data_IF_907830672180
#
_entry.id   IF_907830672180
#
_cell.length_a   1.000
_cell.length_b   1.000
_cell.length_c   1.000
_cell.angle_alpha   90.00
_cell.angle_beta   90.00
_cell.angle_gamma   90.00
#
_symmetry.space_group_name_H-M   'P 1'
#
loop_
_entity.id
_entity.type
_entity.pdbx_description
1 polymer ?
#
# COMPACT_ATOMS: atom_id res chain seq x y z
N UNK A 1 -41.02 -20.17 -28.29
CA UNK A 1 -40.55 -19.62 -29.83
C UNK A 1 -39.81 -20.48 -30.87
N UNK A 2 -40.09 -20.66 -31.55
CA UNK A 2 -39.70 -21.92 -32.45
C UNK A 2 -38.52 -21.33 -32.74
N UNK A 3 -37.02 -21.36 -32.26
CA UNK A 3 -35.42 -21.06 -32.24
C UNK A 3 -35.30 -21.08 -33.90
N UNK A 4 -34.96 -20.57 -34.98
CA UNK A 4 -34.37 -21.01 -35.97
C UNK A 4 -33.52 -22.00 -36.31
N UNK A 5 -33.38 -23.04 -37.07
CA UNK A 5 -32.78 -24.16 -37.14
C UNK A 5 -31.22 -24.52 -37.34
N UNK A 6 -30.90 -23.29 -37.51
CA UNK A 6 -29.16 -23.21 -37.67
C UNK A 6 -28.39 -22.39 -35.90
N UNK A 7 -29.69 -21.91 -35.40
CA UNK A 7 -29.46 -21.73 -34.04
C UNK A 7 -29.63 -23.18 -33.06
N UNK A 8 -30.42 -23.89 -33.64
CA UNK A 8 -30.58 -24.97 -33.09
C UNK A 8 -29.39 -26.11 -33.08
N UNK A 9 -29.08 -25.83 -34.89
CA UNK A 9 -27.26 -26.20 -34.95
C UNK A 9 -26.38 -25.94 -34.05
N UNK A 10 -26.68 -24.84 -34.61
CA UNK A 10 -24.99 -24.34 -33.23
C UNK A 10 -25.20 -24.76 -31.78
N UNK A 11 -26.48 -24.85 -31.33
CA UNK A 11 -26.75 -25.45 -29.85
C UNK A 11 -26.26 -26.51 -29.47
N UNK A 12 -26.61 -27.55 -30.35
CA UNK A 12 -26.60 -28.63 -30.38
C UNK A 12 -25.23 -29.09 -30.70
N UNK A 13 -24.12 -28.49 -31.22
CA UNK A 13 -22.76 -28.35 -31.51
C UNK A 13 -22.02 -27.79 -30.38
N UNK A 14 -22.44 -26.78 -29.51
CA UNK A 14 -21.70 -26.62 -28.38
C UNK A 14 -21.91 -27.18 -27.24
N UNK A 15 -22.98 -28.02 -27.20
CA UNK A 15 -23.38 -28.59 -26.56
C UNK A 15 -22.54 -29.86 -26.03
N UNK A 16 -22.15 -30.42 -27.56
CA UNK A 16 -21.16 -31.47 -27.70
C UNK A 16 -19.89 -31.54 -27.70
N UNK A 17 -19.54 -30.13 -27.58
CA UNK A 17 -18.13 -29.76 -26.68
C UNK A 17 -18.37 -29.49 -25.34
N UNK A 18 -19.56 -29.48 -24.44
CA UNK A 18 -19.44 -29.54 -23.37
C UNK A 18 -18.95 -30.70 -22.53
N UNK A 19 -18.32 -30.88 -21.32
CA UNK A 19 -17.55 -32.11 -20.53
C UNK A 19 -18.72 -33.21 -20.21
N UNK A 20 -18.19 -34.48 -20.40
CA UNK A 20 -19.70 -35.56 -20.19
C UNK A 20 -20.06 -34.65 -19.02
N UNK A 21 -20.24 -34.39 -17.78
CA UNK A 21 -20.54 -33.78 -16.78
C UNK A 21 -21.29 -32.79 -16.81
N UNK A 22 -21.28 -31.73 -17.79
CA UNK A 22 -21.92 -30.68 -18.15
C UNK A 22 -23.15 -31.07 -19.01
N UNK A 23 -22.94 -31.98 -20.15
CA UNK A 23 -23.75 -32.70 -21.12
C UNK A 23 -24.96 -33.15 -20.15
N UNK A 24 -24.58 -34.02 -19.50
CA UNK A 24 -25.75 -34.64 -18.38
C UNK A 24 -26.65 -33.60 -17.34
N UNK A 25 -25.78 -32.48 -16.82
CA UNK A 25 -26.82 -31.71 -16.35
C UNK A 25 -27.43 -30.64 -17.55
N UNK A 26 -27.22 -30.86 -18.22
CA UNK A 26 -27.55 -29.75 -19.40
C UNK A 26 -29.03 -31.25 -19.37
N UNK A 27 -28.85 -31.96 -20.25
CA UNK A 27 -30.10 -32.85 -19.89
C UNK A 27 -30.96 -33.26 -18.84
N UNK A 28 -30.28 -33.29 -17.46
CA UNK A 28 -30.87 -33.58 -16.35
C UNK A 28 -31.98 -32.18 -16.28
N UNK A 29 -31.82 -31.28 -16.21
CA UNK A 29 -31.84 -29.99 -16.33
C UNK A 29 -33.11 -29.53 -17.06
N UNK A 30 -32.94 -30.23 -18.50
CA UNK A 30 -33.58 -29.60 -19.28
C UNK A 30 -33.67 -28.30 -20.08
N UNK A 31 -32.46 -27.70 -20.05
CA UNK A 31 -32.01 -26.73 -20.35
C UNK A 31 -32.29 -26.58 -22.23
N UNK A 32 -33.12 -25.99 -22.33
CA UNK A 32 -33.68 -25.67 -23.85
C UNK A 32 -33.28 -24.50 -24.80
N UNK A 33 -32.28 -23.50 -24.17
CA UNK A 33 -32.21 -21.82 -24.34
C UNK A 33 -30.38 -21.59 -24.18
N UNK A 34 -30.02 -20.87 -25.06
CA UNK A 34 -28.81 -20.23 -24.86
C UNK A 34 -28.79 -19.75 -23.79
N UNK A 35 -29.45 -18.83 -23.05
CA UNK A 35 -29.51 -17.71 -21.92
C UNK A 35 -29.15 -18.79 -20.76
N UNK A 36 -30.23 -19.99 -20.88
CA UNK A 36 -30.08 -20.57 -19.48
C UNK A 36 -28.72 -21.83 -19.70
N UNK A 37 -28.00 -21.69 -20.91
CA UNK A 37 -26.84 -22.12 -20.74
C UNK A 37 -25.75 -21.30 -20.34
N UNK A 38 -25.70 -20.00 -20.30
CA UNK A 38 -25.38 -19.02 -19.69
C UNK A 38 -24.86 -19.55 -18.49
N UNK A 39 -25.93 -19.30 -17.71
CA UNK A 39 -25.52 -19.50 -15.95
C UNK A 39 -24.79 -21.16 -15.95
N UNK A 40 -25.29 -21.90 -16.64
CA UNK A 40 -24.09 -23.32 -16.82
C UNK A 40 -22.43 -22.87 -17.09
N UNK A 41 -22.51 -22.30 -17.74
CA UNK A 41 -21.31 -22.02 -18.47
C UNK A 41 -20.53 -20.90 -18.07
N UNK A 42 -21.17 -20.26 -17.19
CA UNK A 42 -20.27 -19.27 -16.02
C UNK A 42 -19.78 -19.90 -14.55
N UNK A 43 -20.24 -20.87 -14.79
CA UNK A 43 -19.87 -22.03 -13.78
C UNK A 43 -18.66 -22.95 -14.32
N UNK A 44 -18.04 -22.70 -15.14
CA UNK A 44 -16.74 -22.82 -16.01
C UNK A 44 -15.96 -21.80 -16.20
N UNK A 45 -16.43 -20.34 -15.96
CA UNK A 45 -15.43 -19.42 -15.36
C UNK A 45 -15.11 -19.88 -14.02
N UNK A 46 -13.49 -19.76 -14.27
CA UNK A 46 -12.78 -20.03 -12.90
C UNK A 46 -12.96 -19.40 -12.26
N UNK A 47 -13.69 -19.49 -10.92
CA UNK A 47 -13.92 -18.96 -9.83
C UNK A 47 -12.68 -17.92 -9.36
N UNK A 48 -11.77 -17.89 -9.55
CA UNK A 48 -10.28 -17.40 -9.75
C UNK A 48 -10.47 -16.14 -10.71
N UNK A 49 -10.93 -16.50 -11.59
CA UNK A 49 -11.07 -14.97 -13.02
C UNK A 49 -11.96 -14.17 -12.21
N UNK A 50 -13.15 -14.90 -11.72
CA UNK A 50 -14.37 -13.81 -11.06
C UNK A 50 -13.67 -12.88 -9.45
N UNK A 51 -12.57 -13.93 -8.81
CA UNK A 51 -12.66 -13.09 -7.67
C UNK A 51 -11.40 -12.12 -8.10
N UNK A 52 -10.55 -12.32 -9.04
CA UNK A 52 -9.66 -11.47 -9.84
C UNK A 52 -10.38 -10.29 -10.65
N UNK A 53 -11.48 -10.50 -11.35
CA UNK A 53 -12.05 -9.43 -11.39
C UNK A 53 -12.73 -8.69 -9.92
N UNK A 54 -13.16 -9.83 -9.25
CA UNK A 54 -13.88 -8.90 -8.22
C UNK A 54 -12.93 -8.03 -7.23
N UNK A 55 -11.71 -8.78 -6.84
CA UNK A 55 -10.45 -7.82 -6.07
C UNK A 55 -10.06 -6.57 -6.98
N UNK A 56 -9.84 -6.80 -8.43
CA UNK A 56 -9.60 -5.05 -9.23
C UNK A 56 -10.55 -4.65 -9.21
N UNK A 57 -11.92 -4.63 -8.87
CA UNK A 57 -12.81 -4.07 -8.69
C UNK A 57 -13.16 -3.45 -7.63
N UNK A 58 -12.83 -4.37 -6.24
CA UNK A 58 -12.13 -3.82 -4.88
C UNK A 58 -11.24 -2.76 -4.93
N UNK A 59 -10.55 -3.04 -5.69
CA UNK A 59 -9.25 -2.15 -5.51
C UNK A 59 -9.87 -0.84 -6.36
N UNK A 60 -10.61 -0.65 -7.25
CA UNK A 60 -11.34 0.26 -8.09
C UNK A 60 -11.68 1.21 -7.62
N UNK A 61 -12.60 0.16 -6.08
CA UNK A 61 -13.95 0.83 -5.80
C UNK A 61 -13.37 1.49 -4.24
N UNK A 62 -11.85 0.95 -3.74
CA UNK A 62 -11.59 1.95 -3.26
C UNK A 62 -11.31 3.40 -3.35
N UNK A 63 -11.72 4.41 -2.44
CA UNK A 63 -11.34 5.70 -3.08
C UNK A 63 -9.92 5.98 -2.95
N UNK A 64 -9.20 6.82 -3.59
CA UNK A 64 -7.76 7.11 -3.75
C UNK A 64 -7.16 8.20 -2.72
N UNK A 65 -8.50 9.24 -2.50
CA UNK A 65 -8.47 10.72 -2.22
C UNK A 65 -9.30 10.57 -0.54
N UNK A 66 -11.06 9.89 -0.99
CA UNK A 66 -11.61 10.16 0.01
C UNK A 66 -11.60 9.47 1.30
N UNK A 67 -11.22 9.93 2.72
CA UNK A 67 -10.71 8.71 3.84
C UNK A 67 -12.05 8.63 4.33
N UNK A 68 -13.33 9.04 4.09
CA UNK A 68 -14.78 8.80 4.13
C UNK A 68 -15.15 7.59 3.31
N UNK A 69 -15.07 6.73 3.63
CA UNK A 69 -16.19 5.53 3.11
C UNK A 69 -17.21 5.23 3.35
N UNK A 70 -18.16 5.72 2.32
CA UNK A 70 -19.65 5.92 2.37
C UNK A 70 -19.93 3.81 3.32
N UNK A 71 -20.50 4.06 4.00
CA UNK A 71 -20.46 2.71 5.02
C UNK A 71 -21.28 1.36 3.99
N UNK A 72 -22.60 2.43 3.04
CA UNK A 72 -23.02 1.55 1.93
C UNK A 72 -21.98 1.05 0.90
N UNK A 73 -20.95 1.45 0.23
CA UNK A 73 -19.42 1.43 -0.35
C UNK A 73 -19.18 0.27 0.01
N UNK A 74 -18.95 0.24 1.41
CA UNK A 74 -18.00 -0.73 1.92
C UNK A 74 -18.91 -1.91 2.15
N UNK A 75 -20.45 -1.85 2.53
CA UNK A 75 -20.97 -3.10 2.36
C UNK A 75 -21.19 -3.67 0.93
N UNK A 76 -21.32 -2.97 -0.05
CA UNK A 76 -21.31 -3.21 -1.22
C UNK A 76 -20.11 -4.33 -2.02
N UNK A 77 -18.68 -3.69 -1.31
CA UNK A 77 -17.33 -3.76 -1.40
C UNK A 77 -17.49 -5.49 -1.00
N UNK A 78 -17.82 -5.85 0.16
CA UNK A 78 -18.22 -6.52 1.27
C UNK A 78 -18.72 -7.87 0.61
N UNK A 79 -20.29 -7.24 -0.47
CA UNK A 79 -21.23 -8.17 -0.67
C UNK A 79 -20.92 -9.04 -2.05
N UNK A 80 -20.14 -8.27 -3.10
CA UNK A 80 -19.13 -8.61 -4.00
C UNK A 80 -18.08 -9.56 -3.89
N UNK A 81 -17.04 -9.08 -2.60
CA UNK A 81 -15.91 -9.80 -2.62
C UNK A 81 -16.49 -11.35 -1.85
N UNK A 82 -17.67 -11.50 -1.44
CA UNK A 82 -18.21 -12.66 -0.77
C UNK A 82 -18.85 -13.79 -1.29
N UNK A 83 -19.56 -12.69 -2.67
CA UNK A 83 -20.00 -13.35 -3.22
C UNK A 83 -20.09 -13.06 -5.20
N UNK A 84 -18.98 -13.33 -6.04
CA UNK A 84 -18.56 -12.72 -7.36
C UNK A 84 -19.16 -12.78 -8.43
N UNK A 85 -20.31 -13.93 -8.47
CA UNK A 85 -21.07 -14.38 -9.38
C UNK A 85 -21.63 -13.13 -9.47
N UNK A 86 -22.25 -12.49 -8.75
CA UNK A 86 -23.38 -11.38 -8.68
C UNK A 86 -23.09 -10.28 -9.98
N UNK A 87 -21.85 -10.22 -9.41
CA UNK A 87 -21.45 -8.77 -10.92
C UNK A 87 -21.76 -9.43 -11.95
N UNK A 88 -22.67 -10.39 -12.38
CA UNK A 88 -23.33 -10.67 -13.98
C UNK A 88 -24.96 -10.20 -13.48
N UNK A 89 -25.47 -10.34 -12.58
CA UNK A 89 -26.58 -10.03 -12.57
C UNK A 89 -26.89 -8.45 -13.13
N UNK A 90 -27.65 -8.08 -14.00
CA UNK A 90 -28.15 -6.64 -13.91
C UNK A 90 -28.58 -5.88 -13.06
N UNK A 91 -28.92 -5.98 -12.31
CA UNK A 91 -29.46 -4.79 -10.60
C UNK A 91 -27.97 -4.63 -10.22
N UNK A 92 -27.11 -5.58 -10.03
CA UNK A 92 -25.66 -5.08 -9.21
C UNK A 92 -24.90 -4.76 -10.47
N UNK A 93 -25.04 -4.74 -11.16
CA UNK A 93 -24.01 -4.24 -12.65
C UNK A 93 -24.30 -2.93 -12.66
N UNK A 94 -26.44 -2.08 -12.43
CA UNK A 94 -26.93 -1.01 -12.10
C UNK A 94 -26.16 -0.23 -11.12
N UNK A 95 -26.52 -1.15 -10.03
CA UNK A 95 -25.52 -0.57 -8.53
C UNK A 95 -24.22 -0.34 -8.92
N UNK A 96 -23.36 -0.98 -9.46
CA UNK A 96 -21.97 -1.21 -9.47
C UNK A 96 -21.87 0.56 -9.96
N UNK A 97 -22.50 0.79 -11.33
CA UNK A 97 -22.48 1.71 -12.43
C UNK A 97 -22.88 2.71 -11.14
N UNK A 98 -23.75 2.99 -10.65
CA UNK A 98 -24.40 3.87 -9.69
C UNK A 98 -22.49 4.63 -8.24
N UNK A 99 -22.39 3.14 -8.07
CA UNK A 99 -21.14 3.58 -7.08
C UNK A 99 -19.80 3.96 -7.76
N UNK A 100 -19.73 3.45 -8.78
CA UNK A 100 -18.58 4.13 -9.23
C UNK A 100 -18.90 5.46 -10.20
N UNK A 101 -19.72 5.90 -10.06
CA UNK A 101 -20.09 7.36 -10.63
C UNK A 101 -20.20 8.17 -9.48
N UNK A 102 -20.84 7.65 -8.45
CA UNK A 102 -21.09 8.19 -7.34
C UNK A 102 -18.97 8.65 -6.40
N UNK A 103 -18.38 7.70 -6.80
CA UNK A 103 -16.69 7.69 -6.19
C UNK A 103 -16.35 8.04 -7.43
N UNK A 104 -16.66 8.47 -8.55
CA UNK A 104 -15.60 9.68 -9.52
C UNK A 104 -16.47 10.76 -9.46
N UNK A 105 -17.34 11.15 -8.83
CA UNK A 105 -17.99 12.44 -8.62
C UNK A 105 -17.80 12.94 -6.96
N UNK A 106 -17.26 11.93 -6.07
CA UNK A 106 -16.60 12.35 -4.88
C UNK A 106 -15.54 12.43 -5.17
N UNK A 107 -14.30 11.88 -5.35
CA UNK A 107 -13.39 12.16 -5.98
C UNK A 107 -12.99 13.31 -6.91
N UNK A 108 -13.58 13.73 -7.68
CA UNK A 108 -13.81 14.70 -8.51
C UNK A 108 -14.72 16.26 -7.66
N UNK A 109 -15.23 15.75 -6.88
CA UNK A 109 -15.96 17.01 -6.04
C UNK A 109 -14.52 17.68 -4.80
N UNK A 110 -14.13 16.39 -4.35
CA UNK A 110 -12.53 16.82 -3.29
C UNK A 110 -11.71 17.62 -4.39
N UNK A 111 -11.15 16.89 -5.85
CA UNK A 111 -10.29 17.63 -6.46
C UNK A 111 -10.81 19.12 -6.49
N UNK A 112 -11.78 18.96 -7.04
CA UNK A 112 -12.58 20.72 -7.29
C UNK A 112 -12.68 21.13 -5.62
N UNK A 113 -12.95 20.43 -4.80
CA UNK A 113 -13.46 21.28 -3.54
C UNK A 113 -11.94 21.66 -3.11
N UNK A 114 -10.64 20.68 -3.39
CA UNK A 114 -8.97 21.26 -3.34
C UNK A 114 -8.68 22.48 -3.61
N UNK A 115 -9.00 22.02 -5.17
CA UNK A 115 -9.02 23.15 -6.36
C UNK A 115 -9.42 24.27 -6.02
N UNK A 116 -10.67 24.75 -5.75
CA UNK A 116 -11.45 25.61 -5.54
C UNK A 116 -10.68 26.33 -3.78
N UNK A 117 -10.11 25.22 -3.45
CA UNK A 117 -9.73 25.97 -1.83
C UNK A 117 -8.40 26.37 -1.86
N UNK A 118 -7.72 25.76 -3.15
CA UNK A 118 -6.31 26.24 -4.14
C UNK A 118 -6.86 27.64 -4.45
N UNK A 119 -7.60 28.04 -5.23
CA UNK A 119 -7.84 28.79 -6.26
C UNK A 119 -8.74 29.95 -4.94
N UNK A 120 -9.83 29.67 -4.03
CA UNK A 120 -9.80 30.45 -2.87
C UNK A 120 -8.68 31.24 -2.40
N UNK A 121 -7.29 30.37 -2.01
CA UNK A 121 -5.62 30.60 -2.03
C UNK A 121 -5.35 31.87 -2.58
N UNK A 122 -5.29 31.28 -4.06
CA UNK A 122 -4.71 32.44 -4.88
C UNK A 122 -5.56 32.93 -4.85
N UNK A 123 -7.17 33.31 -5.14
CA UNK A 123 -7.86 34.59 -5.03
C UNK A 123 -7.23 35.48 -3.54
N UNK A 124 -7.39 34.65 -2.34
CA UNK A 124 -6.80 35.47 -0.77
C UNK A 124 -5.78 35.86 -1.25
N UNK A 125 -4.31 35.19 -1.61
CA UNK A 125 -3.36 35.68 -2.41
C UNK A 125 -3.29 36.98 -3.23
N UNK A 126 -4.22 36.61 -4.47
CA UNK A 126 -4.73 37.98 -5.47
C UNK A 126 -5.43 38.99 -4.90
N UNK A 127 -6.40 38.96 -3.91
CA UNK A 127 -7.02 39.99 -2.95
C UNK A 127 -5.83 40.34 -2.17
N UNK A 128 -4.90 39.86 -1.22
CA UNK A 128 -3.79 40.72 -0.25
C UNK A 128 -2.74 41.26 -1.49
N UNK A 129 -2.33 40.41 -2.43
CA UNK A 129 -1.56 41.27 -3.02
C UNK A 129 -2.13 42.25 -4.10
N UNK A 130 -3.86 42.44 -4.58
CA UNK A 130 -4.48 43.37 -5.17
C UNK A 130 -5.06 44.27 -4.05
N UNK A 131 -5.57 44.06 -2.86
CA UNK A 131 -5.60 45.01 -1.47
C UNK A 131 -4.29 45.56 -1.25
N UNK A 132 -2.84 45.20 -1.16
CA UNK A 132 -1.60 45.54 -0.91
C UNK A 132 -1.38 46.64 -1.97
N UNK A 133 -1.67 46.20 -3.31
CA UNK A 133 -1.50 47.27 -4.65
C UNK A 133 -2.40 48.40 -4.72
N UNK A 134 -3.83 47.73 -3.90
CA UNK A 134 -4.88 49.13 -4.33
C UNK A 134 -4.83 49.79 -3.41
N UNK A 135 -4.55 49.16 -1.83
CA UNK A 135 -4.33 50.46 -0.80
C UNK A 135 -3.08 51.13 -1.04
N UNK A 136 -2.31 50.92 -2.09
CA UNK A 136 -1.25 51.85 -2.85
C UNK A 136 -1.53 52.49 -3.55
N UNK A 137 -3.15 52.26 -4.70
CA UNK A 137 -3.39 52.44 -5.08
C UNK A 137 -3.61 54.39 -4.84
N UNK A 138 -4.18 54.61 -3.80
CA UNK A 138 -4.18 56.45 -3.37
C UNK A 138 -2.94 56.87 -3.62
N UNK A 139 -2.03 55.96 -3.51
CA UNK A 139 0.02 56.63 -4.11
C UNK A 139 -0.34 56.17 -5.10
N UNK A 140 -0.63 55.22 -6.01
CA UNK A 140 -0.72 55.48 -7.66
C UNK A 140 -1.59 56.88 -7.96
N UNK A 141 -2.77 57.42 -7.81
CA UNK A 141 -3.45 58.11 -7.95
C UNK A 141 -2.92 59.47 -7.12
N UNK A 142 -2.35 59.40 -6.23
CA UNK A 142 -1.70 60.68 -5.92
C UNK A 142 -0.86 60.83 -6.36
N UNK A 143 0.14 59.82 -6.64
CA UNK A 143 1.43 60.24 -7.86
C UNK A 143 0.86 60.55 -9.26
N UNK A 144 -0.53 60.38 -9.86
CA UNK A 144 -0.79 60.23 -11.09
C UNK A 144 -1.29 61.51 -11.21
N UNK A 145 -1.96 62.71 -9.76
CA UNK A 145 -2.63 63.74 -9.63
C UNK A 145 -1.55 64.75 -9.31
N UNK A 146 -0.27 63.98 -9.02
CA UNK A 146 0.67 65.12 -8.48
C UNK A 146 1.27 65.13 -9.93
N UNK A 147 1.32 63.83 -10.34
CA UNK A 147 2.31 64.55 -11.96
C UNK A 147 1.34 65.08 -13.19
N UNK A 148 0.53 64.98 -12.98
CA UNK A 148 -0.51 65.35 -13.84
C UNK A 148 -0.51 67.45 -13.89
N UNK A 149 -0.69 67.70 -12.31
CA UNK A 149 -0.35 68.61 -11.72
C UNK A 149 0.90 69.39 -12.24
N UNK A 150 1.96 68.65 -11.91
CA UNK A 150 3.17 69.37 -12.20
C UNK A 150 3.20 69.35 -13.88
N UNK A 151 2.99 68.23 -14.72
CA UNK A 151 2.40 68.72 -15.88
C UNK A 151 1.61 69.54 -16.46
N UNK A 152 0.75 70.33 -15.68
CA UNK A 152 -0.23 71.20 -15.99
C UNK A 152 0.52 73.05 -15.31
N UNK A 153 1.27 72.76 -14.97
CA UNK A 153 2.50 74.19 -14.93
C UNK A 153 2.99 74.84 -15.64
N UNK A 154 2.32 75.69 -16.17
CA UNK A 154 3.00 76.65 -16.85
C UNK A 154 3.94 77.37 -16.09
N UNK A 155 5.27 76.88 -16.70
CA UNK A 155 6.89 77.98 -15.56
C UNK A 155 7.25 78.80 -16.20
N UNK A 156 6.53 79.64 -17.30
CA UNK A 156 6.75 80.95 -17.84
C UNK A 156 6.27 82.00 -16.42
N UNK A 157 5.78 81.70 -15.47
CA UNK A 157 5.34 83.10 -14.53
C UNK A 157 6.06 82.61 -13.58
N UNK A 158 7.21 83.20 -12.81
CA UNK A 158 7.98 82.44 -11.71
C UNK A 158 8.10 83.36 -10.56
N UNK A 159 6.45 83.04 -9.93
CA UNK A 159 5.78 82.97 -8.69
C UNK A 159 6.69 82.05 -7.65
N UNK A 160 7.70 82.79 -6.69
CA UNK A 160 7.99 81.42 -5.68
C UNK A 160 7.47 81.36 -4.69
N UNK A 161 6.22 81.25 -4.13
CA UNK A 161 5.07 80.89 -3.13
C UNK A 161 4.79 79.44 -4.09
N UNK A 162 3.66 79.40 -5.47
CA UNK A 162 3.06 78.29 -5.93
C UNK A 162 4.62 77.12 -5.69
N UNK A 163 5.52 77.37 -6.46
CA UNK A 163 6.48 76.63 -5.71
C UNK A 163 6.95 75.72 -4.48
N UNK A 164 7.21 76.65 -3.58
CA UNK A 164 6.59 76.12 -1.98
C UNK A 164 5.43 75.44 -1.25
N UNK A 165 4.96 75.53 -2.32
CA UNK A 165 3.20 75.17 -2.20
C UNK A 165 3.09 73.47 -2.66
N UNK A 166 3.99 73.52 -3.80
CA UNK A 166 4.39 72.35 -4.53
C UNK A 166 5.73 71.62 -3.79
N UNK A 167 6.24 71.98 -3.46
CA UNK A 167 7.31 71.26 -2.12
C UNK A 167 6.86 70.50 -1.14
N UNK A 168 5.69 71.44 -0.59
CA UNK A 168 5.48 70.87 1.02
C UNK A 168 4.33 69.59 0.54
N UNK A 169 3.27 69.56 -0.36
CA UNK A 169 2.30 68.47 -1.23
C UNK A 169 3.57 67.61 -1.03
N UNK A 170 4.40 67.44 -2.26
CA UNK A 170 5.41 66.48 -2.48
C UNK A 170 5.89 65.90 -1.10
N UNK A 171 6.11 66.33 -0.20
CA UNK A 171 6.85 65.92 0.85
C UNK A 171 5.70 65.05 1.48
N UNK A 172 4.62 66.10 1.92
CA UNK A 172 3.74 65.13 2.43
C UNK A 172 2.88 63.61 1.54
N UNK A 173 3.32 63.74 0.43
CA UNK A 173 2.82 62.71 -0.34
C UNK A 173 4.31 61.66 -0.40
N UNK A 174 5.42 61.92 -0.10
CA UNK A 174 6.40 61.28 0.08
C UNK A 174 6.18 60.48 1.68
N UNK A 175 5.87 61.21 2.92
CA UNK A 175 5.83 60.99 4.15
C UNK A 175 4.58 59.99 4.24
N UNK A 176 3.38 60.02 2.95
CA UNK A 176 2.26 59.04 3.11
C UNK A 176 2.79 58.25 3.17
N UNK A 177 3.60 57.89 1.68
CA UNK A 177 3.73 56.14 0.96
C UNK A 177 4.99 55.44 2.04
N UNK A 178 5.99 56.69 2.45
CA UNK A 178 6.57 55.43 3.37
C UNK A 178 6.04 54.86 4.47
N UNK A 179 5.01 55.16 5.36
CA UNK A 179 4.46 54.98 6.29
C UNK A 179 3.27 54.02 6.09
N UNK A 180 3.12 54.05 4.88
CA UNK A 180 1.98 52.72 4.06
C UNK A 180 3.07 51.36 3.80
N UNK A 181 4.39 51.94 3.07
CA UNK A 181 5.22 51.09 2.82
C UNK A 181 5.93 50.28 3.76
N UNK A 182 5.72 50.84 5.15
CA UNK A 182 6.64 50.64 6.28
C UNK A 182 5.38 49.26 6.75
N UNK A 183 4.13 49.57 6.81
CA UNK A 183 3.26 49.16 7.42
C UNK A 183 2.92 47.59 6.57
N UNK A 184 3.03 47.98 4.88
CA UNK A 184 2.71 46.85 4.30
C UNK A 184 4.33 46.15 4.63
N UNK A 185 5.47 46.02 4.61
CA UNK A 185 6.82 45.27 5.03
C UNK A 185 6.16 44.63 6.21
N UNK A 186 5.94 45.61 7.25
CA UNK A 186 5.55 44.61 8.67
C UNK A 186 4.61 43.46 8.68
N UNK A 187 3.42 43.36 7.53
CA UNK A 187 2.15 42.93 7.30
C UNK A 187 3.15 41.41 6.48
N UNK A 188 4.00 41.62 5.56
CA UNK A 188 4.98 40.58 4.64
C UNK A 188 5.85 39.72 5.30
N UNK A 189 6.24 40.52 6.45
CA UNK A 189 6.97 39.66 7.34
C UNK A 189 6.47 38.54 8.37
N UNK A 190 5.31 39.40 8.63
CA UNK A 190 4.59 37.89 9.55
C UNK A 190 3.98 37.00 8.79
N UNK A 191 3.34 37.47 7.09
CA UNK A 191 2.72 36.21 6.54
C UNK A 191 4.16 35.17 6.17
N UNK A 192 5.23 35.31 6.17
CA UNK A 192 6.96 34.88 5.72
C UNK A 192 7.10 33.72 6.79
N UNK A 193 6.68 34.73 8.42
CA UNK A 193 6.86 34.00 9.53
C UNK A 193 5.46 32.58 9.68
N UNK A 194 4.65 32.95 9.29
CA UNK A 194 3.40 31.76 9.29
C UNK A 194 3.40 30.91 8.27
N UNK A 195 4.26 31.05 7.08
CA UNK A 195 4.85 30.39 6.07
C UNK A 195 5.48 29.69 6.35
N UNK A 196 6.85 29.66 7.17
CA UNK A 196 7.44 28.93 7.43
C UNK A 196 7.50 28.16 8.66
N UNK A 197 6.67 28.38 9.76
CA UNK A 197 6.07 27.45 10.79
C UNK A 197 4.86 26.49 10.17
N UNK A 198 4.44 26.36 9.12
CA UNK A 198 3.66 25.17 8.80
C UNK A 198 4.17 24.73 8.22
N UNK A 199 4.99 24.78 7.14
CA UNK A 199 5.96 24.19 6.38
C UNK A 199 7.01 23.15 7.73
N UNK A 200 7.55 23.46 8.65
CA UNK A 200 7.96 23.01 9.80
C UNK A 200 7.07 21.55 10.64
N UNK A 201 5.83 22.02 10.67
CA UNK A 201 4.57 21.51 11.06
C UNK A 201 4.61 20.03 10.38
N UNK A 202 3.92 19.96 8.45
CA UNK A 202 4.28 19.20 7.66
C UNK A 202 5.59 18.12 7.67
N UNK A 203 6.86 18.74 7.95
CA UNK A 203 7.46 18.23 7.82
C UNK A 203 7.72 17.00 8.77
N UNK A 204 7.50 17.75 10.79
CA UNK A 204 7.17 16.71 11.65
C UNK A 204 6.22 15.81 11.38
N UNK A 205 5.53 16.17 10.92
CA UNK A 205 3.91 14.73 11.01
C UNK A 205 4.23 14.03 9.67
N UNK A 206 5.25 14.29 8.56
CA UNK A 206 6.11 13.61 7.60
C UNK A 206 6.62 12.32 8.18
N UNK A 207 7.45 12.87 9.48
CA UNK A 207 8.67 12.23 10.33
C UNK A 207 7.84 11.16 11.29
N UNK A 208 6.67 11.54 11.47
CA UNK A 208 5.94 10.78 12.98
C UNK A 208 5.70 9.75 12.18
N UNK A 209 4.54 10.35 10.86
CA UNK A 209 4.10 8.97 9.90
C UNK A 209 4.91 7.85 9.68
N UNK A 210 6.42 8.43 9.01
CA UNK A 210 7.20 7.41 8.71
C UNK A 210 7.68 6.68 9.70
N UNK A 211 7.72 7.45 11.44
CA UNK A 211 8.18 7.08 12.43
C UNK A 211 7.11 5.33 12.48
N UNK A 212 5.87 6.10 12.52
CA UNK A 212 4.80 5.31 13.30
C UNK A 212 5.11 4.05 11.94
N UNK A 213 4.92 4.19 10.56
CA UNK A 213 4.87 3.14 9.83
C UNK A 213 6.06 1.91 10.17
N UNK A 214 7.18 2.95 10.45
CA UNK A 214 8.58 1.94 10.96
C UNK A 214 8.28 1.36 11.95
N UNK A 215 7.55 1.40 13.05
CA UNK A 215 7.64 0.52 14.46
C UNK A 215 6.97 -0.57 14.47
N UNK A 216 6.16 -1.58 13.56
CA UNK A 216 5.67 -2.22 13.26
C UNK A 216 6.49 -3.11 13.81
N UNK A 217 6.86 -4.36 14.94
CA UNK A 217 7.74 -5.23 15.01
C UNK A 217 7.25 -6.68 14.79
N UNK A 218 6.11 -6.55 14.74
CA UNK A 218 5.40 -8.00 14.76
C UNK A 218 4.55 -8.02 13.05
N UNK A 219 4.62 -9.18 12.13
CA UNK A 219 3.69 -9.14 11.47
C UNK A 219 2.63 -9.45 11.12
N UNK A 220 1.65 -8.47 10.83
CA UNK A 220 -0.04 -8.99 11.21
C UNK A 220 -0.37 -9.57 10.61
N UNK A 221 0.04 -10.67 9.28
CA UNK A 221 0.12 -12.21 9.42
C UNK A 221 0.21 -13.20 9.82
N UNK A 222 1.22 -12.99 10.30
CA UNK A 222 1.53 -14.70 10.85
C UNK A 222 2.23 -14.55 12.22
N UNK A 223 1.97 -13.42 12.64
CA UNK A 223 2.42 -12.62 14.38
C UNK A 223 3.53 -12.68 14.65
N UNK A 224 4.74 -13.22 13.69
CA UNK A 224 6.14 -13.28 14.26
C UNK A 224 6.35 -12.00 13.87
N UNK A 225 7.97 -12.43 14.29
CA UNK A 225 9.10 -10.82 14.24
C UNK A 225 8.54 -10.29 12.75
N UNK A 226 8.68 -9.24 12.38
CA UNK A 226 9.32 -8.75 10.89
C UNK A 226 10.56 -8.71 10.78
N UNK A 227 11.33 -9.04 9.31
CA UNK A 227 12.44 -8.52 9.38
C UNK A 227 13.13 -7.35 9.96
N UNK A 228 12.60 -6.29 10.20
CA UNK A 228 13.22 -5.20 10.89
C UNK A 228 13.73 -5.34 12.11
N UNK A 229 12.55 -6.15 13.14
CA UNK A 229 12.82 -6.51 14.17
C UNK A 229 13.83 -7.51 14.74
N UNK A 230 13.88 -8.32 13.64
CA UNK A 230 14.94 -9.27 13.85
C UNK A 230 16.20 -8.51 13.33
N UNK A 231 16.25 -7.71 12.93
CA UNK A 231 17.58 -7.12 12.61
C UNK A 231 18.02 -6.13 13.78
N UNK A 232 17.09 -6.07 14.83
CA UNK A 232 17.31 -5.07 16.01
C UNK A 232 17.67 -6.26 16.92
N UNK A 233 16.96 -6.87 16.71
CA UNK A 233 17.21 -8.50 18.02
C UNK A 233 18.63 -9.24 18.10
N UNK A 234 19.24 -9.68 16.70
CA UNK A 234 20.54 -9.91 16.12
C UNK A 234 21.45 -9.03 16.77
N UNK A 235 21.25 -7.79 16.79
CA UNK A 235 22.28 -7.21 17.59
C UNK A 235 22.58 -7.37 19.61
N UNK A 236 21.25 -7.74 19.92
CA UNK A 236 21.94 -7.81 21.13
C UNK A 236 22.01 -9.79 21.29
N UNK A 237 21.53 -10.42 20.55
CA UNK A 237 21.87 -12.40 20.31
C UNK A 237 23.62 -11.75 20.14
N UNK A 238 24.22 -11.33 18.63
CA UNK A 238 25.75 -11.04 18.54
C UNK A 238 26.53 -10.83 19.83
N UNK A 239 25.84 -9.37 20.51
CA UNK A 239 26.36 -9.43 21.75
C UNK A 239 26.63 -9.92 22.89
N UNK A 240 25.63 -11.20 22.80
CA UNK A 240 25.91 -12.42 23.83
C UNK A 240 26.59 -13.57 23.42
N UNK A 241 26.56 -13.89 22.23
CA UNK A 241 27.97 -14.71 21.77
C UNK A 241 28.91 -14.19 21.67
N UNK A 242 29.38 -12.86 21.80
CA UNK A 242 30.99 -12.65 21.83
C UNK A 242 30.68 -12.29 23.46
N UNK A 243 29.71 -12.23 24.48
CA UNK A 243 30.27 -12.12 25.64
C UNK A 243 30.82 -13.35 26.36
N UNK A 244 29.45 -14.14 26.22
CA UNK A 244 29.35 -15.02 26.87
C UNK A 244 29.47 -16.35 26.32
N UNK A 245 29.68 -16.25 25.09
CA UNK A 245 30.47 -17.66 23.96
C UNK A 245 29.04 -18.64 23.66
N UNK A 246 27.87 -18.28 23.45
CA UNK A 246 26.54 -18.86 23.70
C UNK A 246 26.63 -18.92 22.10
N UNK A 247 25.92 -20.39 21.88
CA UNK A 247 26.09 -20.73 20.81
C UNK A 247 24.83 -21.15 20.09
N UNK A 248 24.79 -20.44 18.27
CA UNK A 248 23.65 -20.48 18.36
C UNK A 248 23.63 -20.75 16.88
N UNK A 249 22.33 -21.03 15.84
CA UNK A 249 22.61 -21.54 14.73
C UNK A 249 21.60 -20.73 13.76
N UNK A 250 21.85 -20.35 12.63
CA UNK A 250 21.10 -19.64 11.71
C UNK A 250 20.23 -20.93 10.93
N UNK A 251 18.84 -20.64 10.84
CA UNK A 251 17.75 -21.36 9.84
C UNK A 251 17.26 -20.37 8.82
N UNK A 252 17.68 -20.84 7.18
CA UNK A 252 17.12 -20.45 6.59
C UNK A 252 15.80 -20.86 6.04
N UNK A 253 14.29 -20.46 5.95
CA UNK A 253 13.49 -21.42 5.47
C UNK A 253 12.59 -20.54 4.36
N UNK A 254 12.18 -21.75 3.32
CA UNK A 254 11.38 -21.31 2.21
C UNK A 254 10.15 -22.26 1.63
N UNK A 255 9.17 -21.58 1.76
CA UNK A 255 7.74 -22.91 1.60
C UNK A 255 8.20 -23.13 0.01
N UNK A 256 7.90 -24.57 -0.16
CA UNK A 256 8.44 -25.06 -1.29
C UNK A 256 7.04 -24.90 -2.03
N UNK A 257 7.29 -24.48 -3.15
CA UNK A 257 6.48 -24.21 -4.22
C UNK A 257 4.84 -23.61 -3.88
N UNK A 258 5.37 -22.59 -3.04
CA UNK A 258 4.27 -21.74 -2.60
C UNK A 258 3.26 -21.00 -3.77
N UNK A 259 4.06 -20.50 -4.61
CA UNK A 259 3.59 -20.06 -5.76
C UNK A 259 2.62 -20.87 -6.53
N UNK A 260 2.40 -22.08 -6.73
CA UNK A 260 1.49 -23.20 -6.99
C UNK A 260 0.54 -23.44 -6.13
N UNK A 261 1.03 -22.90 -4.46
CA UNK A 261 -0.09 -23.42 -3.68
C UNK A 261 -1.36 -21.72 -3.65
N UNK A 262 -0.64 -21.01 -3.99
CA UNK A 262 -1.41 -19.25 -4.13
C UNK A 262 -2.65 -19.74 -5.86
N UNK A 263 -1.21 -20.34 -6.84
CA UNK A 263 -1.96 -20.29 -7.98
C UNK A 263 -3.26 -21.53 -8.04
N UNK A 264 -2.96 -22.77 -7.09
CA UNK A 264 -4.03 -23.56 -6.67
C UNK A 264 -5.03 -23.29 -6.12
N UNK A 265 -4.85 -23.00 -4.80
CA UNK A 265 -5.68 -22.90 -3.64
C UNK A 265 -6.05 -21.04 -3.83
N UNK A 266 -5.47 -20.06 -3.94
CA UNK A 266 -5.51 -18.92 -3.91
C UNK A 266 -4.74 -17.88 -2.76
N UNK A 267 -4.68 -16.83 -2.38
CA UNK A 267 -3.79 -16.16 -1.91
C UNK A 267 -4.54 -16.43 -0.53
N UNK A 268 -5.75 -16.50 0.14
CA UNK A 268 -6.45 -16.98 0.95
C UNK A 268 -5.67 -18.20 1.84
N UNK A 269 -5.78 -19.18 0.61
CA UNK A 269 -4.86 -20.54 1.47
C UNK A 269 -3.37 -20.32 0.79
N UNK A 270 -2.50 -19.46 0.55
CA UNK A 270 -1.56 -18.93 0.75
C UNK A 270 -0.94 -18.68 2.56
N UNK A 271 -2.05 -17.38 2.66
CA UNK A 271 -2.02 -16.94 3.98
C UNK A 271 -2.20 -17.98 5.14
N UNK A 272 -3.59 -19.03 4.86
CA UNK A 272 -3.64 -20.30 5.65
C UNK A 272 -2.04 -20.95 6.08
N UNK A 273 -1.89 -21.13 5.27
CA UNK A 273 -0.23 -22.24 4.91
C UNK A 273 0.79 -20.93 5.71
N UNK A 274 0.75 -19.87 5.39
CA UNK A 274 2.09 -18.85 6.16
C UNK A 274 1.32 -19.01 7.75
N UNK A 275 0.71 -18.83 8.20
CA UNK A 275 -0.53 -18.33 9.09
C UNK A 275 0.31 -20.25 10.22
N UNK A 276 0.22 -20.65 9.70
CA UNK A 276 0.32 -22.16 10.24
C UNK A 276 1.80 -22.46 10.31
N UNK A 277 2.13 -22.55 9.27
CA UNK A 277 3.67 -22.31 9.30
C UNK A 277 3.83 -21.92 10.00
N UNK A 278 4.50 -20.46 9.93
CA UNK A 278 4.76 -19.73 11.12
C UNK A 278 4.23 -20.15 12.31
N UNK A 279 3.35 -20.44 12.98
CA UNK A 279 2.86 -21.06 14.02
C UNK A 279 3.36 -22.48 14.33
N UNK A 280 3.62 -23.36 13.45
CA UNK A 280 4.52 -24.37 14.38
C UNK A 280 5.76 -23.95 14.27
N UNK A 281 6.26 -23.44 13.64
CA UNK A 281 7.87 -22.79 13.76
C UNK A 281 7.79 -22.00 15.44
N UNK A 282 6.50 -20.74 15.44
CA UNK A 282 6.89 -20.17 16.63
C UNK A 282 6.55 -21.39 18.00
N UNK A 283 5.67 -22.41 17.66
CA UNK A 283 5.16 -23.45 19.04
C UNK A 283 6.79 -24.46 19.20
N UNK A 284 7.17 -24.74 18.23
CA UNK A 284 8.33 -25.59 18.43
C UNK A 284 10.01 -24.76 19.03
N UNK A 285 9.55 -23.62 18.19
CA UNK A 285 10.78 -22.41 19.46
C UNK A 285 10.74 -22.25 20.15
N UNK A 286 11.70 -22.17 21.22
CA UNK A 286 12.02 -21.83 22.90
C UNK A 286 12.25 -20.30 23.06
N UNK A 287 11.29 -19.62 23.98
CA UNK A 287 11.38 -18.17 24.35
C UNK A 287 12.47 -17.38 24.06
N UNK A 288 13.84 -18.19 24.47
CA UNK A 288 15.55 -17.50 24.04
C UNK A 288 15.18 -17.20 22.49
N UNK A 289 14.53 -18.07 22.26
CA UNK A 289 15.05 -17.79 20.40
C UNK A 289 14.33 -17.38 19.73
N UNK A 290 14.62 -17.02 18.64
CA UNK A 290 13.25 -15.79 17.62
C UNK A 290 13.18 -16.48 16.38
N UNK A 291 11.83 -15.84 15.52
CA UNK A 291 11.87 -16.98 14.21
C UNK A 291 11.44 -15.23 14.02
N UNK A 292 11.45 -15.18 12.50
CA UNK A 292 10.77 -13.92 11.87
C UNK A 292 10.40 -14.26 10.35
N UNK A 293 9.55 -13.48 10.03
CA UNK A 293 8.92 -13.78 8.56
C UNK A 293 10.01 -12.61 7.85
N UNK A 294 10.81 -12.96 7.42
CA UNK A 294 11.91 -12.33 6.31
C UNK A 294 11.24 -12.19 5.27
N UNK A 295 10.65 -12.49 4.72
CA UNK A 295 10.39 -12.14 3.29
C UNK A 295 8.84 -12.36 2.88
N UNK A 296 8.35 -12.44 1.64
CA UNK A 296 6.75 -13.46 1.33
C UNK A 296 6.62 -14.75 1.96
N UNK A 297 6.81 -15.39 1.35
CA UNK A 297 6.95 -17.05 2.03
C UNK A 297 8.54 -17.34 2.38
N UNK A 298 9.14 -16.49 3.02
CA UNK A 298 10.51 -16.62 3.90
C UNK A 298 10.74 -16.46 5.06
N UNK A 299 11.03 -17.35 5.89
CA UNK A 299 11.52 -17.32 7.33
C UNK A 299 12.89 -17.24 7.48
N UNK A 300 13.38 -16.55 9.14
CA UNK A 300 14.39 -17.14 9.51
C UNK A 300 14.44 -17.43 10.65
N UNK A 301 15.49 -18.02 11.63
CA UNK A 301 15.19 -18.81 12.83
C UNK A 301 16.19 -18.62 13.31
N UNK A 302 16.33 -17.95 14.52
CA UNK A 302 17.85 -18.38 15.37
C UNK A 302 17.77 -19.10 16.69
N UNK A 303 18.33 -19.94 16.48
CA UNK A 303 18.29 -21.45 17.60
C UNK A 303 19.22 -21.55 18.59
N UNK A 304 19.63 -21.08 19.79
CA UNK A 304 20.27 -21.52 20.75
C UNK A 304 20.67 -22.90 21.16
N UNK A 305 21.46 -23.34 21.34
CA UNK A 305 21.90 -24.95 21.07
C UNK A 305 23.43 -24.92 21.87
N UNK A 306 23.51 -25.88 23.28
CA UNK A 306 24.58 -26.21 23.55
C UNK A 306 25.33 -27.37 22.92
N UNK A 307 24.57 -28.78 22.69
CA UNK A 307 25.02 -29.96 21.96
C UNK A 307 24.13 -29.46 20.29
N UNK A 308 24.73 -30.00 19.42
CA UNK A 308 24.31 -29.82 18.04
C UNK A 308 23.37 -30.73 17.47
N UNK A 309 23.40 -32.13 18.58
CA UNK A 309 22.16 -32.86 18.56
C UNK A 309 20.46 -32.25 18.84
N UNK A 310 20.64 -31.01 19.71
CA UNK A 310 19.43 -30.44 20.00
C UNK A 310 18.80 -29.76 18.91
N UNK A 311 19.80 -28.91 18.16
CA UNK A 311 20.02 -28.63 16.93
C UNK A 311 18.98 -29.06 15.66
N UNK A 312 20.01 -30.60 15.49
CA UNK A 312 19.05 -31.63 14.90
C UNK A 312 17.75 -32.42 14.82
N UNK A 313 17.68 -32.30 16.48
CA UNK A 313 16.12 -32.80 17.42
C UNK A 313 15.30 -31.75 16.46
N UNK A 314 15.54 -30.41 16.37
CA UNK A 314 14.86 -29.29 16.55
C UNK A 314 14.32 -29.19 14.89
N UNK A 315 15.30 -29.29 14.18
CA UNK A 315 15.14 -29.29 12.60
C UNK A 315 14.10 -30.90 12.07
N UNK A 316 14.25 -31.66 12.30
CA UNK A 316 13.93 -33.12 12.54
C UNK A 316 12.60 -33.08 12.30
N UNK A 317 12.28 -32.55 13.84
CA UNK A 317 10.91 -32.34 14.52
C UNK A 317 9.65 -31.64 13.41
N UNK A 318 10.63 -29.89 13.16
CA UNK A 318 9.96 -29.15 12.06
C UNK A 318 9.63 -29.99 11.01
N UNK A 319 10.69 -30.41 10.24
CA UNK A 319 10.52 -30.95 8.86
C UNK A 319 9.26 -32.33 9.43
N UNK A 320 9.36 -33.34 10.67
CA UNK A 320 8.01 -33.89 10.48
C UNK A 320 6.67 -33.33 11.01
N UNK A 321 6.60 -32.27 11.46
CA UNK A 321 5.72 -31.98 12.05
C UNK A 321 4.86 -31.06 10.33
N UNK A 322 5.60 -30.66 9.32
CA UNK A 322 4.92 -29.87 8.45
C UNK A 322 4.87 -30.94 7.66
N UNK A 323 5.88 -31.81 7.60
CA UNK A 323 5.83 -32.71 6.31
C UNK A 323 4.18 -33.75 6.19
N UNK A 324 3.94 -34.59 7.61
CA UNK A 324 2.71 -34.93 8.21
C UNK A 324 1.81 -34.30 8.43
N UNK A 325 2.02 -32.42 8.75
CA UNK A 325 0.22 -32.26 9.00
C UNK A 325 -0.35 -31.95 7.49
N UNK A 326 -1.41 -32.17 7.52
CA UNK A 326 -2.29 -31.85 6.31
C UNK A 326 -2.78 -30.12 6.40
N UNK A 327 -2.19 -29.56 5.90
CA UNK A 327 -3.09 -27.89 6.41
C UNK A 327 -4.89 -28.14 6.25
N UNK A 328 -5.65 -27.90 6.73
CA UNK A 328 -7.29 -27.65 6.68
C UNK A 328 -7.25 -26.33 6.08
N UNK A 329 -7.25 -26.21 4.75
CA UNK A 329 -8.22 -25.12 4.02
C UNK A 329 -9.29 -25.28 3.31
N UNK A 330 -10.70 -24.37 3.69
CA UNK A 330 -11.77 -25.25 3.86
C UNK A 330 -12.01 -26.42 3.82
N UNK A 331 -12.34 -27.38 2.99
CA UNK A 331 -12.50 -29.02 2.87
C UNK A 331 -11.13 -29.92 2.18
N UNK A 332 -9.97 -28.70 1.78
CA UNK A 332 -9.07 -29.47 1.30
C UNK A 332 -8.10 -29.64 2.44
N UNK A 333 -7.50 -31.05 2.28
CA UNK A 333 -5.86 -30.98 2.95
C UNK A 333 -4.72 -30.90 1.88
N UNK A 334 -4.32 -29.19 1.98
CA UNK A 334 -2.81 -28.95 1.76
C UNK A 334 -2.00 -29.86 2.27
N UNK A 335 -1.31 -30.66 1.52
CA UNK A 335 -0.05 -31.34 1.81
C UNK A 335 1.35 -29.88 1.23
N UNK A 336 2.26 -29.48 2.21
CA UNK A 336 3.26 -28.68 2.04
C UNK A 336 4.69 -29.19 2.43
N UNK A 337 5.32 -28.65 1.77
CA UNK A 337 6.79 -28.85 2.10
C UNK A 337 7.62 -27.66 2.30
N UNK A 338 9.00 -27.92 2.56
CA UNK A 338 9.85 -26.52 2.72
C UNK A 338 11.31 -26.98 2.56
N UNK A 339 11.93 -26.21 2.15
CA UNK A 339 13.58 -25.96 1.64
C UNK A 339 13.88 -25.53 2.84
N UNK A 340 15.40 -25.61 3.81
CA UNK A 340 15.89 -24.76 4.65
C UNK A 340 17.33 -24.97 4.53
N UNK A 341 18.28 -23.83 4.96
CA UNK A 341 19.74 -23.77 4.97
C UNK A 341 19.95 -23.52 6.15
N UNK A 342 20.87 -24.11 6.72
CA UNK A 342 21.24 -24.18 8.18
C UNK A 342 22.95 -23.49 8.10
N UNK A 343 23.34 -22.45 9.07
CA UNK A 343 24.85 -22.38 9.35
C UNK A 343 24.80 -22.43 10.88
N UNK A 344 25.93 -22.89 11.29
CA UNK A 344 26.35 -22.43 12.93
C UNK A 344 26.94 -21.24 13.00
N UNK A 345 26.91 -20.34 13.71
CA UNK A 345 26.97 -19.26 13.94
C UNK A 345 29.07 -19.53 13.75
N UNK A 346 29.24 -19.71 14.61
CA UNK A 346 30.76 -19.77 14.99
C UNK A 346 31.58 -20.58 13.91
N UNK A 347 31.28 -20.46 12.88
CA UNK A 347 32.41 -20.99 11.61
C UNK A 347 32.29 -20.25 10.56
N UNK A 348 31.48 -18.90 11.29
CA UNK A 348 31.77 -17.71 10.17
C UNK A 348 32.62 -16.53 11.11
N UNK A 349 33.21 -15.60 10.30
CA UNK A 349 33.58 -14.14 10.90
C UNK A 349 32.22 -13.19 11.82
N UNK A 350 31.01 -13.49 10.58
CA UNK A 350 30.13 -12.37 11.11
C UNK A 350 28.56 -13.09 10.93
N UNK A 351 28.05 -12.69 11.60
CA UNK A 351 26.48 -13.13 11.21
C UNK A 351 25.80 -12.67 9.54
N UNK A 352 26.56 -12.19 9.25
CA UNK A 352 25.91 -11.85 7.72
C UNK A 352 26.58 -12.79 6.90
N UNK A 353 27.53 -12.65 6.90
CA UNK A 353 28.37 -14.11 6.45
C UNK A 353 27.75 -15.17 6.48
N UNK A 354 27.50 -15.57 8.17
CA UNK A 354 26.68 -16.81 8.42
C UNK A 354 24.61 -17.15 7.32
N UNK A 355 24.63 -16.06 7.71
CA UNK A 355 23.42 -15.59 7.10
C UNK A 355 23.74 -15.18 5.31
N UNK A 356 24.11 -15.15 5.17
CA UNK A 356 24.64 -15.37 3.71
C UNK A 356 24.48 -16.72 3.03
N UNK A 357 25.36 -17.28 3.81
CA UNK A 357 25.73 -18.71 3.56
C UNK A 357 24.59 -20.13 3.83
N UNK A 358 23.54 -19.22 4.73
CA UNK A 358 22.03 -19.70 5.26
C UNK A 358 21.27 -19.82 4.31
N UNK A 359 21.50 -18.85 3.34
CA UNK A 359 20.55 -18.79 1.94
C UNK A 359 21.31 -19.32 0.90
N UNK A 360 22.47 -19.40 0.80
CA UNK A 360 22.84 -19.94 -0.48
C UNK A 360 22.63 -21.87 -0.06
N UNK A 361 22.80 -22.40 0.85
CA UNK A 361 22.28 -23.46 1.27
C UNK A 361 20.72 -23.80 1.09
N UNK A 362 19.78 -23.18 1.33
CA UNK A 362 18.66 -23.27 1.15
C UNK A 362 18.57 -23.00 -0.60
N UNK A 363 19.21 -22.56 -1.08
CA UNK A 363 19.00 -22.27 -2.89
C UNK A 363 19.64 -23.57 -2.63
N UNK A 364 20.87 -24.61 -2.66
CA UNK A 364 20.90 -25.98 -2.80
C UNK A 364 19.94 -26.65 -2.53
N UNK A 365 19.08 -26.45 -1.46
CA UNK A 365 18.28 -27.72 -0.68
C UNK A 365 16.88 -27.61 -2.05
N UNK A 366 16.69 -26.01 -2.57
CA UNK A 366 15.96 -25.38 -3.83
C UNK A 366 16.40 -26.63 -5.04
N UNK A 367 17.34 -26.73 -5.80
CA UNK A 367 18.28 -27.19 -6.73
C UNK A 367 18.17 -28.53 -6.70
N UNK A 368 18.65 -29.00 -5.56
CA UNK A 368 18.78 -30.42 -5.67
C UNK A 368 17.54 -31.52 -5.24
N UNK A 369 16.42 -30.73 -5.32
CA UNK A 369 15.18 -31.62 -5.29
C UNK A 369 13.84 -30.84 -4.14
N UNK A 370 14.21 -29.91 -3.52
CA UNK A 370 13.75 -29.51 -2.47
C UNK A 370 13.30 -30.74 -1.12
N UNK A 371 12.17 -30.01 -0.14
CA UNK A 371 11.80 -30.87 0.93
C UNK A 371 13.08 -31.66 1.83
N UNK A 372 13.90 -30.74 2.09
CA UNK A 372 15.17 -30.86 2.36
C UNK A 372 15.97 -29.69 3.36
N UNK A 373 16.73 -30.09 4.97
CA UNK A 373 17.56 -28.98 5.03
C UNK A 373 19.06 -29.37 4.90
N UNK A 374 19.57 -28.20 4.58
CA UNK A 374 21.23 -29.04 4.50
C UNK A 374 21.74 -27.76 5.01
N UNK A 375 22.91 -28.70 6.08
CA UNK A 375 23.62 -27.93 7.05
C UNK A 375 25.05 -27.76 6.63
N UNK A 376 26.02 -26.58 6.59
CA UNK A 376 26.90 -26.15 6.74
C UNK A 376 27.99 -27.26 6.67
N UNK A 377 27.76 -28.67 7.34
CA UNK A 377 28.82 -29.40 7.40
C UNK A 377 28.18 -30.90 6.73
N UNK A 378 27.40 -30.53 5.53
CA UNK A 378 27.05 -31.49 4.36
C UNK A 378 25.95 -32.34 5.35
N UNK A 379 25.07 -32.01 6.41
CA UNK A 379 23.99 -33.03 7.00
C UNK A 379 23.03 -32.74 5.90
N UNK A 380 22.29 -33.35 5.69
CA UNK A 380 21.26 -33.37 4.90
C UNK A 380 19.82 -33.98 5.81
N UNK A 381 18.74 -33.60 6.13
CA UNK A 381 18.02 -33.76 6.97
C UNK A 381 16.29 -34.06 5.66
#
# INVERSE_FOLDING_TARGET
MEFPVEECAKFKELVLELNKSEQKEVSDKKIESVDDLVSLLLKRVATKNLDTLASIFKSSLTPSINIELDENLAKFSIKIGNSPSLMFEEDIQKEMQSYITKRFEADQNIVKQKTEDIAKLVTLMGKYLNDAISSSGSGSDNVSNIKDKIESLDMSTGDLKELSVLQSKLVSAALSIENEMSAVGAKFKDGKSQVSKLEQKIQKLEEELDSAKKESTIDHLTGLLTRRAFDEEIQRIEGLYQRNGTQYALIFFDIDHFKNVNDTFGHEGGDVILKTFAKVLQKETRENDIVCRYGGEEFVAIIHFNLKRELLKYLKRIKNIITQNKFLYKEHKIEITFSAGTTLRNQYESYTNALQKSDLLLYEAKESGRNKIIIDDGTII
#
